data_IF_747454603408
#
_entry.id   IF_747454603408
#
_cell.length_a   1.000
_cell.length_b   1.000
_cell.length_c   1.000
_cell.angle_alpha   90.00
_cell.angle_beta   90.00
_cell.angle_gamma   90.00
#
_symmetry.space_group_name_H-M   'P 1'
#
loop_
_entity.id
_entity.type
_entity.pdbx_description
1 polymer ?
#
# COMPACT_ATOMS: atom_id res chain seq x y z
N UNK A 1 16.17 -2.89 5.36
CA UNK A 1 15.29 -2.93 5.53
C UNK A 1 14.62 -4.04 6.42
N UNK A 2 15.67 -4.61 6.85
CA UNK A 2 15.53 -6.39 8.07
C UNK A 2 14.72 -5.16 9.13
N UNK A 3 15.85 -4.28 10.04
CA UNK A 3 15.22 -4.04 10.97
C UNK A 3 13.76 -3.44 10.90
N UNK A 4 13.55 -2.26 10.12
CA UNK A 4 12.36 -2.12 9.39
C UNK A 4 11.38 -2.87 10.02
N UNK A 5 11.52 -4.23 9.39
CA UNK A 5 10.39 -4.78 8.87
C UNK A 5 10.40 -5.48 10.47
N UNK A 6 11.49 -5.86 11.49
CA UNK A 6 11.61 -5.88 13.01
C UNK A 6 10.63 -4.90 13.36
N UNK A 7 10.96 -4.01 13.70
CA UNK A 7 10.99 -2.80 14.21
C UNK A 7 9.29 -2.62 13.91
N UNK A 8 8.88 -2.87 13.35
CA UNK A 8 7.23 -2.85 12.52
C UNK A 8 6.52 -3.92 12.87
N UNK A 9 6.81 -5.44 12.83
CA UNK A 9 6.38 -6.56 13.42
C UNK A 9 6.12 -6.39 15.18
N UNK A 10 7.56 -6.05 15.65
CA UNK A 10 7.34 -5.60 17.40
C UNK A 10 6.40 -4.79 17.86
N UNK A 11 6.22 -3.64 17.21
CA UNK A 11 5.07 -2.73 17.53
C UNK A 11 3.79 -3.65 17.62
N UNK A 12 3.65 -4.21 16.15
CA UNK A 12 2.24 -4.86 15.96
C UNK A 12 1.94 -6.22 17.18
N UNK A 13 2.48 -6.76 17.21
CA UNK A 13 2.41 -7.63 18.50
C UNK A 13 2.44 -6.52 20.01
N UNK A 14 3.04 -5.99 20.36
CA UNK A 14 2.67 -4.86 21.37
C UNK A 14 1.40 -4.27 21.21
N UNK A 15 1.03 -3.79 20.21
CA UNK A 15 -0.40 -3.51 20.20
C UNK A 15 -1.51 -4.51 19.85
N UNK A 16 -0.93 -5.62 19.97
CA UNK A 16 -2.24 -6.56 19.59
C UNK A 16 -2.45 -7.10 18.80
N UNK A 17 -1.72 -6.77 17.63
CA UNK A 17 -2.25 -7.01 16.28
C UNK A 17 -2.07 -8.67 16.32
N UNK A 18 -2.67 -9.76 15.40
CA UNK A 18 -2.84 -10.85 15.79
C UNK A 18 -1.93 -11.02 14.18
N UNK A 19 -0.72 -11.71 14.57
CA UNK A 19 0.24 -11.88 13.76
C UNK A 19 0.67 -12.49 12.75
N UNK A 20 -0.94 -13.80 12.53
CA UNK A 20 -0.95 -14.90 11.63
C UNK A 20 -1.70 -14.13 10.54
N UNK A 21 -1.79 -12.94 10.78
CA UNK A 21 -3.07 -12.32 9.64
C UNK A 21 -1.79 -11.21 8.75
N UNK A 22 -0.79 -11.34 10.11
CA UNK A 22 0.21 -10.17 8.72
C UNK A 22 1.33 -10.52 7.92
N UNK A 23 1.47 -10.61 6.40
CA UNK A 23 1.74 -11.36 5.44
C UNK A 23 3.25 -10.17 4.87
N UNK A 24 4.45 -10.32 5.32
CA UNK A 24 5.26 -9.40 4.60
C UNK A 24 5.97 -10.39 3.01
N UNK A 25 5.78 -9.22 2.15
CA UNK A 25 5.82 -9.65 1.10
C UNK A 25 7.15 -8.42 0.25
N UNK A 26 8.23 -9.65 0.05
CA UNK A 26 9.04 -9.15 -0.51
C UNK A 26 9.78 -10.37 -1.66
N UNK A 27 10.76 -8.94 -2.91
CA UNK A 27 11.42 -10.01 -3.92
C UNK A 27 12.56 -10.81 -3.60
N UNK A 28 12.79 -11.69 -4.05
CA UNK A 28 13.60 -13.46 -3.71
C UNK A 28 14.82 -12.51 -3.27
N UNK A 29 15.57 -11.59 -3.02
CA UNK A 29 16.89 -11.15 -2.30
C UNK A 29 16.61 -10.77 -1.00
N UNK A 30 16.80 -11.72 -0.28
CA UNK A 30 17.27 -11.75 1.21
C UNK A 30 18.87 -11.76 1.50
N UNK A 31 18.60 -10.88 2.51
CA UNK A 31 20.08 -10.87 3.07
C UNK A 31 20.10 -11.25 4.67
N UNK A 32 21.32 -11.58 4.86
CA UNK A 32 21.25 -12.79 6.32
C UNK A 32 20.54 -12.20 7.30
N UNK A 33 20.42 -10.56 7.21
CA UNK A 33 19.60 -9.91 8.56
C UNK A 33 18.21 -10.11 8.15
N UNK A 34 17.78 -10.19 6.99
CA UNK A 34 16.45 -11.03 6.78
C UNK A 34 16.09 -11.56 6.97
N UNK A 35 16.90 -12.73 6.64
CA UNK A 35 16.88 -14.79 7.41
C UNK A 35 16.23 -14.14 8.90
N UNK A 36 17.49 -13.86 9.46
CA UNK A 36 16.98 -13.57 10.76
C UNK A 36 15.69 -13.30 12.05
N UNK A 37 15.10 -12.25 11.46
CA UNK A 37 14.01 -11.18 10.88
C UNK A 37 12.95 -12.53 10.94
N UNK A 38 12.99 -13.45 9.69
CA UNK A 38 12.08 -14.42 9.71
C UNK A 38 11.97 -15.64 10.40
N UNK A 39 12.75 -15.72 10.67
CA UNK A 39 13.12 -17.19 11.42
C UNK A 39 12.94 -16.43 12.85
N UNK A 40 12.69 -15.43 13.34
CA UNK A 40 12.41 -14.96 14.92
C UNK A 40 10.55 -14.67 14.69
N UNK A 41 10.23 -14.20 13.11
CA UNK A 41 9.47 -13.73 13.61
C UNK A 41 7.91 -15.08 13.16
N UNK A 42 8.44 -15.64 12.07
CA UNK A 42 7.35 -17.25 11.74
C UNK A 42 6.87 -17.82 12.40
N UNK A 43 7.38 -18.11 14.00
CA UNK A 43 6.72 -18.97 15.05
C UNK A 43 5.55 -18.05 15.64
N UNK A 44 5.58 -17.03 15.31
CA UNK A 44 4.20 -16.52 15.79
C UNK A 44 3.25 -16.29 14.81
N UNK A 45 3.51 -16.96 13.46
CA UNK A 45 2.08 -17.15 12.47
C UNK A 45 2.54 -16.11 11.51
N UNK A 46 3.92 -15.22 11.41
CA UNK A 46 3.75 -14.30 10.36
C UNK A 46 4.14 -15.30 9.45
N UNK A 47 3.42 -14.98 7.69
CA UNK A 47 3.80 -15.37 6.76
C UNK A 47 4.60 -14.35 5.87
N UNK A 48 6.28 -15.09 5.54
CA UNK A 48 7.11 -14.51 4.42
C UNK A 48 6.79 -14.86 3.21
N UNK A 49 6.38 -13.75 2.20
CA UNK A 49 6.42 -14.48 0.89
C UNK A 49 7.16 -14.04 0.12
N UNK A 50 7.71 -14.08 -0.81
CA UNK A 50 9.14 -13.84 -1.61
C UNK A 50 8.39 -14.00 -3.41
N UNK A 51 8.74 -12.99 -4.45
CA UNK A 51 8.60 -13.31 -5.84
C UNK A 51 9.77 -12.94 -6.22
N UNK A 52 9.87 -13.61 -7.73
CA UNK A 52 10.92 -12.50 -8.56
C UNK A 52 10.71 -11.53 -9.13
N UNK A 53 11.97 -10.86 -8.97
CA UNK A 53 11.48 -9.13 -9.52
C UNK A 53 11.74 -9.91 -11.32
N UNK A 54 10.56 -9.77 -12.19
CA UNK A 54 10.88 -10.28 -13.59
C UNK A 54 10.41 -8.79 -14.61
N UNK A 55 9.93 -7.74 -13.99
CA UNK A 55 9.78 -6.50 -14.56
C UNK A 55 10.46 -6.49 -15.76
N UNK A 56 10.22 -6.04 -16.71
CA UNK A 56 10.92 -5.79 -18.18
C UNK A 56 10.99 -4.61 -18.43
N UNK A 57 12.28 -4.22 -18.01
CA UNK A 57 13.32 -2.83 -17.81
C UNK A 57 12.71 -2.31 -16.49
N UNK A 58 13.13 -2.45 -15.47
CA UNK A 58 13.08 -1.67 -14.13
C UNK A 58 13.56 -0.30 -13.96
N UNK A 59 12.94 0.74 -14.84
CA UNK A 59 13.88 2.41 -14.91
C UNK A 59 13.71 2.78 -13.71
N UNK A 60 12.42 2.04 -12.77
CA UNK A 60 12.10 3.10 -11.61
C UNK A 60 11.79 2.17 -10.31
N UNK A 61 12.72 1.99 -9.58
CA UNK A 61 12.93 1.04 -8.04
C UNK A 61 11.31 0.61 -7.78
N UNK A 62 11.22 1.88 -7.02
CA UNK A 62 9.24 1.58 -6.65
C UNK A 62 8.27 1.39 -7.30
N UNK A 63 8.37 0.78 -8.73
CA UNK A 63 7.46 0.26 -9.61
C UNK A 63 8.07 -1.39 -8.83
N UNK A 64 8.40 -2.14 -8.11
CA UNK A 64 8.50 -3.44 -7.50
C UNK A 64 7.55 -3.55 -6.74
N UNK A 65 7.18 -2.51 -5.59
CA UNK A 65 5.79 -2.47 -4.99
C UNK A 65 4.39 -3.35 -5.99
N UNK A 66 3.79 -2.63 -6.38
CA UNK A 66 2.85 -3.07 -7.37
C UNK A 66 3.18 -4.60 -8.19
N UNK A 67 4.14 -4.69 -8.54
CA UNK A 67 4.45 -5.97 -9.34
C UNK A 67 4.24 -6.72 -8.13
N UNK A 68 4.55 -7.05 -7.26
CA UNK A 68 4.85 -7.86 -6.07
C UNK A 68 3.59 -8.36 -5.40
N UNK A 69 2.78 -7.14 -5.17
CA UNK A 69 1.58 -7.53 -4.46
C UNK A 69 0.24 -7.69 -5.76
N UNK A 70 0.74 -7.26 -7.27
CA UNK A 70 -0.44 -8.25 -8.06
C UNK A 70 0.68 -9.83 -8.02
N UNK A 71 1.32 -10.47 -7.77
CA UNK A 71 1.77 -11.84 -7.87
C UNK A 71 1.29 -12.43 -6.71
N UNK A 72 1.69 -11.40 -5.40
CA UNK A 72 0.99 -11.90 -4.27
C UNK A 72 -0.66 -12.67 -4.08
N UNK A 73 -1.36 -11.39 -4.59
CA UNK A 73 -2.89 -11.56 -4.95
C UNK A 73 -3.15 -12.46 -5.62
N UNK A 74 -2.37 -12.39 -7.16
CA UNK A 74 -2.72 -14.23 -7.54
C UNK A 74 -2.54 -15.02 -7.24
N UNK A 75 -1.28 -15.43 -6.46
CA UNK A 75 -1.26 -16.75 -5.73
C UNK A 75 -1.95 -16.45 -4.20
N UNK A 76 -2.52 -15.71 -3.72
CA UNK A 76 -3.61 -15.99 -2.49
C UNK A 76 -5.01 -15.15 -3.02
N UNK A 77 -5.82 -16.25 -3.91
CA UNK A 77 -7.08 -15.23 -4.46
C UNK A 77 -8.12 -15.23 -3.54
N UNK A 78 -8.05 -15.91 -1.90
CA UNK A 78 -8.90 -15.80 -0.87
C UNK A 78 -8.49 -14.04 -0.48
N UNK A 79 -7.67 -13.87 0.05
CA UNK A 79 -7.44 -12.20 -0.15
C UNK A 79 -8.67 -11.14 -0.59
N UNK A 80 -9.00 -11.74 -2.01
CA UNK A 80 -10.04 -10.75 -2.25
C UNK A 80 -11.38 -10.26 -1.90
N UNK A 81 -11.57 -11.66 -0.77
CA UNK A 81 -12.41 -11.56 -0.25
C UNK A 81 -12.21 -11.25 1.73
N UNK A 82 -11.11 -10.45 1.84
CA UNK A 82 -11.08 -9.87 3.00
C UNK A 82 -10.42 -8.18 2.98
N UNK A 83 -10.62 -7.52 4.13
CA UNK A 83 -10.13 -6.46 4.53
C UNK A 83 -8.53 -6.41 4.41
N UNK A 84 -8.11 -4.98 3.63
CA UNK A 84 -6.20 -5.56 3.95
C UNK A 84 -5.94 -3.67 4.17
N UNK A 85 -4.97 -4.15 5.24
CA UNK A 85 -4.73 -2.84 5.47
C UNK A 85 -3.22 -2.83 4.96
N UNK A 86 -3.00 -2.60 3.52
CA UNK A 86 -1.49 -2.66 2.99
C UNK A 86 -0.62 -1.24 3.65
N UNK A 87 0.42 -1.02 3.65
CA UNK A 87 1.88 -0.46 4.52
C UNK A 87 3.08 -0.71 3.82
N UNK A 88 3.41 0.16 3.87
CA UNK A 88 5.25 -0.01 4.09
C UNK A 88 6.00 -0.05 5.04
N UNK A 89 7.27 -1.03 4.96
CA UNK A 89 7.27 -1.94 6.55
C UNK A 89 8.43 -0.51 7.22
N UNK A 90 8.45 0.68 6.72
CA UNK A 90 9.04 1.62 7.62
C UNK A 90 7.95 2.52 8.75
N UNK A 91 6.40 1.68 9.29
CA UNK A 91 5.93 2.33 10.08
C UNK A 91 6.47 1.55 11.25
N UNK A 92 5.39 2.00 12.46
CA UNK A 92 5.22 1.32 13.69
C UNK A 92 4.13 2.24 14.02
N UNK A 93 3.06 1.09 15.13
CA UNK A 93 2.19 1.31 15.95
C UNK A 93 2.46 2.00 17.43
N UNK A 94 2.19 3.31 17.74
CA UNK A 94 2.36 3.28 18.91
C UNK A 94 1.30 3.38 20.04
N UNK A 95 -0.03 2.41 19.53
CA UNK A 95 -1.07 1.93 20.54
C UNK A 95 -1.65 1.09 19.39
N UNK A 96 -2.75 0.56 19.69
CA UNK A 96 -3.80 -0.35 19.18
C UNK A 96 -4.25 0.62 18.28
N UNK A 97 -4.30 -0.10 16.57
CA UNK A 97 -5.37 0.37 16.19
C UNK A 97 -6.91 0.37 16.37
N UNK A 98 -7.56 1.22 16.71
CA UNK A 98 -9.09 0.84 16.99
C UNK A 98 -9.93 0.33 15.57
N UNK A 99 -11.02 -0.83 15.82
CA UNK A 99 -11.90 -1.01 14.61
C UNK A 99 -12.43 -0.69 13.73
N UNK A 100 -11.18 -0.33 12.72
CA UNK A 100 -11.17 0.31 11.64
C UNK A 100 -12.33 -0.06 10.57
N UNK A 101 -12.31 -1.48 10.89
CA UNK A 101 -13.76 -2.01 9.99
C UNK A 101 -14.99 -1.33 9.91
N UNK A 102 -15.13 -1.21 11.74
CA UNK A 102 -16.36 -0.93 11.97
C UNK A 102 -16.69 0.94 11.56
N UNK A 103 -15.60 1.62 11.07
CA UNK A 103 -15.63 2.92 10.07
C UNK A 103 -16.29 2.93 8.94
N UNK A 104 -16.07 1.50 8.25
CA UNK A 104 -15.52 1.33 6.92
C UNK A 104 -17.09 0.95 6.21
N UNK A 105 -17.92 2.32 5.45
CA UNK A 105 -18.61 2.04 4.80
C UNK A 105 -18.55 1.35 3.56
N UNK A 106 -19.28 0.54 2.97
CA UNK A 106 -19.29 -0.31 1.81
C UNK A 106 -19.08 0.89 0.31
N UNK A 107 -18.17 0.37 -0.32
CA UNK A 107 -17.64 0.68 -1.31
C UNK A 107 -15.97 2.16 -1.34
N UNK A 108 -16.24 2.18 0.29
CA UNK A 108 -15.21 2.93 0.89
C UNK A 108 -13.68 2.46 0.46
N UNK A 109 -12.50 3.18 0.51
CA UNK A 109 -11.46 3.00 0.46
C UNK A 109 -10.38 4.26 1.81
N UNK A 110 -9.85 3.81 2.48
CA UNK A 110 -8.86 4.38 3.24
C UNK A 110 -7.45 5.01 2.82
N UNK A 111 -7.17 6.35 2.61
CA UNK A 111 -6.23 6.05 2.62
C UNK A 111 -4.83 6.86 3.33
N UNK A 112 -3.68 6.85 3.54
CA UNK A 112 -3.29 7.92 4.32
C UNK A 112 -3.47 9.34 3.81
N UNK A 113 -3.32 10.38 4.09
CA UNK A 113 -3.43 11.94 3.97
C UNK A 113 -1.76 11.95 3.08
N UNK A 114 -1.53 12.32 2.05
CA UNK A 114 -0.41 12.74 1.56
C UNK A 114 -0.03 14.26 0.70
N UNK A 115 -1.41 14.60 0.32
CA UNK A 115 -1.31 15.80 -0.02
C UNK A 115 -0.03 16.74 -0.01
N UNK A 116 -0.12 17.07 0.87
CA UNK A 116 1.55 18.18 0.62
C UNK A 116 2.11 17.41 0.05
N UNK A 117 2.60 16.44 -0.54
CA UNK A 117 3.71 15.74 -1.11
C UNK A 117 3.57 14.54 -2.24
N UNK A 118 2.21 14.84 -2.93
CA UNK A 118 2.26 14.18 -3.72
C UNK A 118 0.80 14.94 -4.34
N UNK A 119 0.16 16.10 -3.72
CA UNK A 119 -1.02 16.60 -4.19
C UNK A 119 -0.54 18.12 -5.54
N UNK A 120 -1.61 18.15 -6.16
CA UNK A 120 -1.80 18.92 -7.54
C UNK A 120 -0.81 20.52 -7.22
N UNK A 121 -0.70 20.94 -6.21
CA UNK A 121 -0.29 21.92 -5.89
C UNK A 121 1.30 21.79 -5.52
N UNK A 122 1.68 20.46 -4.68
CA UNK A 122 3.16 19.92 -4.75
C UNK A 122 3.77 20.25 -5.72
N UNK A 123 2.96 19.12 -6.49
CA UNK A 123 3.72 18.69 -7.75
C UNK A 123 3.76 19.80 -9.21
N UNK A 124 3.30 21.31 -8.68
CA UNK A 124 3.06 22.13 -9.66
C UNK A 124 3.99 22.96 -8.82
N UNK A 125 4.76 22.94 -7.89
CA UNK A 125 5.50 23.81 -7.10
C UNK A 125 7.27 22.97 -7.50
N UNK A 126 6.75 22.09 -7.80
CA UNK A 126 8.32 21.26 -8.67
C UNK A 126 8.27 21.31 -9.97
N UNK A 127 7.58 22.23 -11.18
CA UNK A 127 8.33 22.58 -12.24
C UNK A 127 6.86 23.27 -12.83
N UNK A 128 7.22 24.45 -13.66
CA UNK A 128 5.69 24.38 -14.46
C UNK A 128 5.35 23.65 -15.42
N UNK A 129 4.01 23.16 -15.84
CA UNK A 129 3.49 22.22 -16.60
C UNK A 129 4.09 20.79 -16.47
N UNK A 130 4.48 20.32 -15.21
CA UNK A 130 4.41 19.18 -14.62
C UNK A 130 3.30 18.47 -14.86
N UNK A 131 2.37 18.88 -14.04
CA UNK A 131 1.00 18.30 -13.81
C UNK A 131 1.00 17.90 -15.22
N UNK A 132 0.87 18.47 -16.06
CA UNK A 132 0.03 18.89 -17.48
C UNK A 132 1.34 17.46 -17.82
N UNK A 133 2.28 17.09 -18.03
CA UNK A 133 3.04 16.42 -18.77
C UNK A 133 2.70 14.78 -17.94
N UNK A 134 2.52 14.97 -16.23
CA UNK A 134 1.70 13.88 -15.39
C UNK A 134 0.73 13.46 -16.15
N UNK A 135 -0.05 14.35 -16.45
CA UNK A 135 -1.22 13.87 -16.51
C UNK A 135 -1.78 13.33 -18.03
N UNK A 136 -1.46 13.86 -19.25
CA UNK A 136 -0.86 13.27 -20.65
C UNK A 136 -0.40 11.82 -20.30
N UNK A 137 0.76 11.32 -19.73
CA UNK A 137 1.29 10.11 -19.44
C UNK A 137 0.05 9.49 -19.16
N UNK A 138 -0.52 9.48 -18.38
CA UNK A 138 -2.08 8.86 -17.83
C UNK A 138 -3.34 8.58 -18.41
N UNK A 139 -3.20 9.53 -19.15
CA UNK A 139 -4.58 10.09 -20.30
C UNK A 139 -5.48 10.91 -19.38
N UNK A 140 -5.94 11.62 -18.57
CA UNK A 140 -6.29 12.48 -17.44
C UNK A 140 -6.41 13.55 -17.48
N UNK A 141 -7.46 14.56 -17.58
CA UNK A 141 -6.84 15.78 -17.59
C UNK A 141 -6.77 16.41 -16.09
N UNK A 142 -6.20 17.46 -16.45
CA UNK A 142 -5.15 18.40 -15.26
C UNK A 142 -6.63 18.59 -14.30
N UNK A 143 -7.78 19.13 -15.09
CA UNK A 143 -9.08 19.69 -14.19
C UNK A 143 -9.57 18.12 -12.99
N UNK A 144 -9.69 17.02 -13.56
CA UNK A 144 -10.06 16.14 -13.04
C UNK A 144 -8.99 15.60 -11.87
N UNK A 145 -7.83 15.92 -11.90
CA UNK A 145 -6.98 15.82 -10.56
C UNK A 145 -7.36 17.03 -9.99
N UNK A 146 -6.86 17.98 -10.08
CA UNK A 146 -7.32 19.10 -8.96
C UNK A 146 -8.68 18.90 -8.52
N UNK A 147 -10.05 18.71 -9.00
CA UNK A 147 -10.86 18.35 -8.68
C UNK A 147 -11.32 16.89 -7.44
N UNK A 148 -10.26 16.31 -7.54
CA UNK A 148 -10.22 14.90 -6.72
C UNK A 148 -9.18 15.13 -5.42
N UNK A 149 -8.51 16.40 -5.82
CA UNK A 149 -7.75 16.61 -4.85
C UNK A 149 -7.92 16.23 -3.52
N UNK A 150 -8.71 16.69 -2.82
CA UNK A 150 -9.36 15.53 -1.27
C UNK A 150 -9.49 14.25 -1.29
N UNK A 151 -9.48 13.47 -2.18
CA UNK A 151 -9.04 11.62 -2.80
C UNK A 151 -7.48 11.36 -2.79
N UNK A 152 -6.70 12.16 -2.92
CA UNK A 152 -5.52 12.04 -2.95
C UNK A 152 -5.14 11.43 -1.45
N UNK A 153 -4.28 9.99 -1.73
CA UNK A 153 -3.33 9.89 -0.96
C UNK A 153 -2.68 8.60 -1.37
N UNK A 154 -2.05 8.17 0.00
CA UNK A 154 -1.05 7.07 -0.42
C UNK A 154 -0.20 6.69 0.66
N UNK A 155 0.91 5.73 0.42
CA UNK A 155 1.38 4.85 1.27
C UNK A 155 1.03 4.19 2.17
N UNK A 156 -0.16 4.32 2.95
CA UNK A 156 -0.91 3.71 3.81
C UNK A 156 -2.55 3.66 3.10
N UNK A 157 -3.12 1.82 2.38
CA UNK A 157 -4.65 1.38 2.44
C UNK A 157 -5.24 0.97 2.95
N UNK A 158 -6.35 1.04 3.22
CA UNK A 158 -7.44 0.09 3.91
C UNK A 158 -8.45 -0.06 2.86
N UNK A 159 -8.16 -1.66 2.55
CA UNK A 159 -8.85 -1.68 1.53
C UNK A 159 -10.13 -2.40 1.62
N UNK A 160 -11.05 -2.51 1.37
CA UNK A 160 -12.36 -3.23 1.35
C UNK A 160 -12.24 -4.67 0.30
N UNK A 161 -12.72 -5.89 0.95
CA UNK A 161 -13.48 -7.00 0.12
C UNK A 161 -13.73 -6.57 -1.33
N UNK A 162 -13.30 -6.72 -2.51
CA UNK A 162 -13.55 -6.87 -3.77
C UNK A 162 -12.58 -5.43 -4.37
N UNK A 163 -12.23 -4.69 -3.96
CA UNK A 163 -10.78 -3.60 -4.39
C UNK A 163 -9.99 -4.17 -5.25
N UNK A 164 -9.39 -5.23 -4.84
CA UNK A 164 -8.46 -5.41 -5.85
C UNK A 164 -8.89 -6.48 -7.26
N UNK A 165 -9.52 -6.53 -7.49
CA UNK A 165 -10.60 -6.45 -8.44
C UNK A 165 -10.33 -5.45 -9.19
N UNK A 166 -10.82 -4.10 -8.86
CA UNK A 166 -10.64 -2.92 -9.47
C UNK A 166 -8.94 -2.55 -9.54
N UNK A 167 -7.95 -2.88 -8.48
CA UNK A 167 -6.64 -2.76 -9.10
C UNK A 167 -6.12 -2.65 -10.67
N UNK A 168 -6.79 -4.12 -11.37
CA UNK A 168 -6.37 -4.27 -12.24
C UNK A 168 -7.30 -3.24 -13.45
N UNK A 169 -8.19 -2.51 -13.38
CA UNK A 169 -8.88 -2.17 -14.28
C UNK A 169 -9.81 -1.07 -12.97
N UNK A 170 -9.02 0.19 -12.46
CA UNK A 170 -9.00 1.37 -12.03
C UNK A 170 -10.89 1.74 -11.90
N UNK A 171 -11.80 0.71 -11.36
CA UNK A 171 -12.67 1.55 -11.18
C UNK A 171 -12.94 2.22 -9.28
N UNK A 172 -12.25 1.80 -8.59
CA UNK A 172 -12.15 2.11 -7.22
C UNK A 172 -11.64 3.29 -7.31
N UNK A 173 -11.24 4.54 -7.87
CA UNK A 173 -11.15 5.52 -8.34
C UNK A 173 -12.66 6.50 -8.53
N UNK A 174 -13.54 6.26 -7.97
CA UNK A 174 -14.63 7.41 -8.50
C UNK A 174 -14.79 8.14 -7.45
N UNK A 175 -14.90 9.81 -8.21
CA UNK A 175 -15.20 10.65 -6.97
C UNK A 175 -16.35 10.91 -6.58
N UNK A 176 -16.00 10.64 -5.00
CA UNK A 176 -17.18 10.93 -3.72
C UNK A 176 -16.76 9.68 -2.88
N UNK A 177 -16.07 8.39 -3.10
CA UNK A 177 -15.71 7.48 -2.35
C UNK A 177 -14.29 7.20 -1.41
N UNK A 178 -13.49 8.10 -1.52
CA UNK A 178 -12.68 8.24 -0.67
C UNK A 178 -12.53 9.59 0.63
N UNK A 179 -12.28 8.53 2.03
CA UNK A 179 -12.43 9.51 3.14
C UNK A 179 -10.88 9.83 3.84
N UNK A 180 -10.51 10.80 3.31
CA UNK A 180 -9.33 11.20 4.57
C UNK A 180 -9.01 10.74 6.01
N UNK A 181 -8.61 9.76 6.71
CA UNK A 181 -8.41 9.75 7.88
C UNK A 181 -7.36 10.70 9.07
#
# INVERSE_FOLDING_TARGET
>A
YGWQVDTMILSFFKCGVNLSDVHIVSTNHRNEHFVEVENKWSKYGIKFYYYPDNRVKPSYISSIRPHILEAHWQANPWLKGKHIFYHDCDIALTKPIPNLLDKLHSHQCYLSDTRSYIGSEYIESKGNDLLEQMCKIVIIEPEEVRANEYGSGGAQYLLQPGCLEGMAGCECIRPGSVSSI
#
